data_IF_843547559439
#
_entry.id   IF_843547559439
#
_cell.length_a   1.000
_cell.length_b   1.000
_cell.length_c   1.000
_cell.angle_alpha   90.00
_cell.angle_beta   90.00
_cell.angle_gamma   90.00
#
_symmetry.space_group_name_H-M   'P 1'
#
loop_
_entity.id
_entity.type
_entity.pdbx_description
1 polymer ?
#
# COMPACT_ATOMS: atom_id res chain seq x y z
N UNK A 1 18.67 -9.20 -28.97
CA UNK A 1 18.45 -8.56 -27.55
C UNK A 1 17.29 -8.76 -27.37
N UNK A 2 16.75 -9.51 -26.19
CA UNK A 2 15.78 -9.82 -24.95
C UNK A 2 15.22 -8.55 -25.03
N UNK A 3 13.90 -8.39 -24.86
CA UNK A 3 12.72 -6.88 -24.65
C UNK A 3 13.54 -6.77 -23.42
N UNK A 4 13.68 -5.35 -23.05
CA UNK A 4 13.85 -4.40 -21.55
C UNK A 4 12.32 -5.44 -21.01
N UNK A 5 13.02 -5.43 -19.50
CA UNK A 5 12.25 -5.59 -18.50
C UNK A 5 10.60 -4.44 -18.61
N UNK A 6 9.53 -4.95 -18.94
CA UNK A 6 8.55 -4.32 -18.56
C UNK A 6 8.60 -3.47 -17.21
N UNK A 7 8.59 -2.38 -17.37
CA UNK A 7 8.06 -1.02 -16.29
C UNK A 7 6.68 -1.70 -15.61
N UNK A 8 6.82 -1.65 -14.35
CA UNK A 8 5.29 -2.19 -13.62
C UNK A 8 4.70 -0.72 -13.79
N UNK A 9 3.24 -0.70 -13.32
CA UNK A 9 2.77 0.33 -13.90
C UNK A 9 2.37 1.11 -12.42
N UNK A 10 2.01 2.89 -12.49
CA UNK A 10 1.84 3.53 -11.48
C UNK A 10 0.52 3.42 -10.65
N UNK A 11 -0.17 2.90 -11.67
CA UNK A 11 -1.58 3.04 -11.05
C UNK A 11 -2.47 1.86 -11.84
N UNK A 12 -3.67 0.96 -10.95
CA UNK A 12 -3.88 0.20 -11.19
C UNK A 12 -5.88 0.37 -11.40
N UNK A 13 -6.56 -0.14 -12.39
CA UNK A 13 -8.41 -0.09 -12.27
C UNK A 13 -8.37 -0.72 -11.12
N UNK A 14 -10.07 -0.12 -10.92
CA UNK A 14 -10.78 -0.45 -9.89
C UNK A 14 -10.66 -1.83 -10.04
N UNK A 15 -10.36 -2.76 -9.26
CA UNK A 15 -10.44 -4.69 -8.81
C UNK A 15 -10.49 -5.21 -7.86
N UNK A 16 -11.04 -6.41 -7.72
CA UNK A 16 -11.00 -6.86 -6.05
C UNK A 16 -10.03 -8.61 -6.12
N UNK A 17 -9.26 -7.86 -7.41
CA UNK A 17 -8.18 -9.40 -7.35
C UNK A 17 -7.00 -8.40 -6.96
N UNK A 18 -6.03 -9.03 -7.09
CA UNK A 18 -4.93 -8.46 -6.89
C UNK A 18 -4.02 -8.02 -7.60
N UNK A 19 -3.58 -7.05 -7.47
CA UNK A 19 -3.08 -5.72 -8.43
C UNK A 19 -1.13 -5.80 -7.69
N UNK A 20 -0.49 -4.91 -8.52
CA UNK A 20 0.81 -4.46 -7.86
C UNK A 20 0.85 -3.35 -9.00
N UNK A 21 2.25 -2.19 -8.76
CA UNK A 21 2.82 -1.08 -8.92
C UNK A 21 3.97 -1.34 -8.78
N UNK A 22 4.59 -0.49 -9.50
CA UNK A 22 6.15 -0.06 -8.91
C UNK A 22 6.98 1.04 -8.93
N UNK A 23 8.05 1.36 -8.26
CA UNK A 23 8.62 2.70 -8.30
C UNK A 23 9.78 2.48 -9.34
N UNK A 24 9.29 4.04 -10.46
CA UNK A 24 10.14 4.20 -11.71
C UNK A 24 11.39 4.72 -11.49
N UNK A 25 11.61 5.03 -9.63
CA UNK A 25 12.50 6.16 -9.74
C UNK A 25 13.86 5.51 -8.91
N UNK A 26 13.61 4.26 -8.27
CA UNK A 26 14.35 3.59 -7.84
C UNK A 26 15.06 4.03 -6.53
N UNK A 27 14.18 4.71 -5.78
CA UNK A 27 14.36 5.10 -4.59
C UNK A 27 14.40 4.02 -3.54
N UNK A 28 15.34 4.59 -2.12
CA UNK A 28 14.86 4.45 -0.96
C UNK A 28 13.95 4.70 0.01
N UNK A 29 12.43 4.41 0.47
CA UNK A 29 11.87 4.64 0.99
C UNK A 29 11.37 4.66 2.29
N UNK A 30 11.23 5.60 2.92
CA UNK A 30 10.51 5.32 4.37
C UNK A 30 8.50 5.42 4.23
N UNK A 31 8.83 4.66 4.77
CA UNK A 31 7.34 4.46 5.46
C UNK A 31 6.70 5.96 6.70
N UNK A 32 6.40 6.93 6.86
CA UNK A 32 5.94 8.07 8.03
C UNK A 32 5.01 7.85 8.88
N UNK A 33 3.63 8.12 7.83
CA UNK A 33 2.28 8.28 8.40
C UNK A 33 1.31 7.88 7.16
N UNK A 34 0.11 7.74 8.16
CA UNK A 34 -1.08 7.86 7.25
C UNK A 34 -1.48 8.81 7.29
N UNK A 35 -2.90 8.76 5.86
CA UNK A 35 -4.17 10.29 5.71
C UNK A 35 -5.23 9.35 5.32
N UNK A 36 -6.32 9.64 5.46
CA UNK A 36 -7.47 8.93 5.24
C UNK A 36 -8.90 10.07 5.34
N UNK A 37 -9.44 9.52 4.43
CA UNK A 37 -10.84 10.56 4.04
C UNK A 37 -11.83 10.18 3.26
N UNK A 38 -13.30 10.39 2.91
CA UNK A 38 -14.30 10.37 1.81
C UNK A 38 -13.66 10.92 0.76
N UNK A 39 -14.11 10.38 -0.29
CA UNK A 39 -13.73 10.82 -1.64
C UNK A 39 -15.07 10.51 -2.95
N UNK A 40 -15.58 11.46 -3.70
CA UNK A 40 -16.97 11.19 -4.08
C UNK A 40 -16.98 10.08 -4.70
N UNK A 41 -17.85 8.73 -4.19
CA UNK A 41 -17.82 7.64 -4.18
C UNK A 41 -17.39 6.28 -3.91
N UNK A 42 -16.29 6.64 -3.04
CA UNK A 42 -15.28 6.23 -2.33
C UNK A 42 -14.75 6.43 -0.88
N UNK A 43 -13.91 5.17 -0.08
CA UNK A 43 -12.91 5.57 1.11
C UNK A 43 -11.93 6.16 0.11
N UNK A 44 -10.72 6.96 0.73
CA UNK A 44 -9.23 6.84 0.47
C UNK A 44 -8.26 6.84 1.82
N UNK A 45 -6.94 6.11 1.06
CA UNK A 45 -5.95 6.17 2.16
C UNK A 45 -4.87 6.19 1.27
N UNK A 46 -3.98 7.18 1.91
CA UNK A 46 -2.94 8.08 1.46
C UNK A 46 -1.70 7.28 2.43
N UNK A 47 -1.04 6.91 1.71
CA UNK A 47 0.52 6.40 2.90
C UNK A 47 1.53 7.13 2.44
N UNK A 48 1.96 8.15 2.96
CA UNK A 48 3.00 8.93 2.89
C UNK A 48 4.29 8.31 3.05
N UNK A 49 5.78 8.45 2.14
CA UNK A 49 6.98 8.07 2.07
C UNK A 49 7.72 9.41 2.09
N UNK A 50 8.79 9.39 2.69
CA UNK A 50 9.87 10.16 2.62
C UNK A 50 10.77 9.46 1.77
N UNK A 51 12.09 10.10 0.93
CA UNK A 51 13.06 9.76 0.26
C UNK A 51 13.92 9.63 1.37
N UNK A 52 15.15 8.28 1.44
CA UNK A 52 15.80 8.32 2.80
C UNK A 52 17.36 8.49 1.71
N UNK A 53 17.42 7.95 0.29
CA UNK A 53 18.23 7.65 -0.47
C UNK A 53 17.84 7.64 -1.79
N UNK A 54 18.75 8.56 -2.98
CA UNK A 54 18.72 7.74 -4.64
C UNK A 54 19.33 6.67 -4.33
N UNK A 55 18.75 5.94 -4.59
CA UNK A 55 19.75 4.45 -4.82
C UNK A 55 19.63 3.77 -6.18
N UNK A 56 20.57 3.27 -7.13
CA UNK A 56 20.96 3.20 -8.24
C UNK A 56 20.58 1.70 -8.58
N UNK A 57 19.56 1.31 -8.22
CA UNK A 57 19.74 -0.59 -7.80
C UNK A 57 18.41 -1.29 -7.85
N UNK A 58 17.23 -1.09 -7.28
CA UNK A 58 16.41 -2.09 -6.58
C UNK A 58 14.97 -0.98 -6.65
N UNK A 59 14.11 -1.01 -7.35
CA UNK A 59 12.82 -0.26 -7.16
C UNK A 59 11.89 -1.17 -6.42
N UNK A 60 11.02 -0.31 -5.28
CA UNK A 60 10.35 -0.70 -4.99
C UNK A 60 8.92 -1.21 -5.33
N UNK A 61 8.24 -2.74 -4.76
CA UNK A 61 7.00 -2.66 -5.35
C UNK A 61 5.56 -2.91 -4.85
N UNK A 62 5.13 -2.36 -4.89
CA UNK A 62 3.62 -2.61 -3.98
C UNK A 62 2.53 -3.63 -4.75
N UNK A 63 2.90 -4.31 -3.89
CA UNK A 63 1.46 -5.38 -4.42
C UNK A 63 0.44 -5.24 -3.52
N UNK A 64 -1.05 -5.38 -3.69
CA UNK A 64 -1.93 -5.43 -2.95
C UNK A 64 -3.13 -6.61 -3.14
N UNK A 65 -3.81 -7.15 -2.00
CA UNK A 65 -4.50 -7.77 -2.23
C UNK A 65 -5.54 -8.20 -1.08
N UNK A 66 -6.99 -8.71 -1.33
CA UNK A 66 -7.77 -8.17 -0.63
C UNK A 66 -8.25 -10.14 -0.21
N UNK A 67 -7.59 -10.35 1.43
CA UNK A 67 -7.90 -11.66 2.28
C UNK A 67 -8.95 -11.20 2.95
N UNK A 68 -9.85 -12.61 3.56
CA UNK A 68 -11.07 -12.27 4.55
C UNK A 68 -9.84 -12.04 6.04
N UNK A 69 -10.23 -10.85 6.65
CA UNK A 69 -9.53 -10.41 7.89
C UNK A 69 -9.08 -11.60 9.02
N UNK A 70 -9.78 -12.18 9.04
CA UNK A 70 -9.15 -13.98 9.98
C UNK A 70 -7.96 -14.44 9.44
N UNK A 71 -7.84 -14.20 8.45
CA UNK A 71 -6.29 -14.84 7.66
C UNK A 71 -5.18 -13.91 7.55
N UNK A 72 -5.14 -12.83 7.59
CA UNK A 72 -4.20 -11.53 8.42
C UNK A 72 -3.16 -12.09 8.98
N UNK A 73 -3.26 -12.13 10.32
CA UNK A 73 -2.20 -13.12 11.42
C UNK A 73 -1.87 -14.01 10.82
N UNK A 74 -2.33 -15.19 9.99
CA UNK A 74 -1.20 -16.19 9.61
C UNK A 74 -0.50 -16.22 8.66
N UNK A 75 -1.23 -15.48 7.66
CA UNK A 75 0.08 -14.70 6.58
C UNK A 75 1.02 -13.64 6.74
N UNK A 76 0.59 -12.65 7.62
CA UNK A 76 1.39 -11.70 7.39
C UNK A 76 2.18 -11.02 8.72
N UNK A 77 1.70 -11.98 10.03
CA UNK A 77 2.59 -11.89 10.45
C UNK A 77 2.01 -10.64 11.61
N UNK A 78 1.03 -10.01 11.04
CA UNK A 78 0.30 -8.46 11.88
C UNK A 78 -1.34 -9.10 12.42
N UNK A 79 -1.65 -8.31 13.48
CA UNK A 79 -2.64 -8.44 14.26
C UNK A 79 -3.59 -8.28 12.69
N UNK A 80 -5.09 -9.68 12.79
CA UNK A 80 -5.72 -8.97 12.00
C UNK A 80 -6.51 -7.24 12.52
N UNK A 81 -7.24 -6.58 11.92
CA UNK A 81 -8.00 -5.53 11.84
C UNK A 81 -9.34 -5.88 12.80
N UNK A 82 -9.29 -5.02 13.51
CA UNK A 82 -10.40 -5.33 15.01
C UNK A 82 -11.93 -5.10 14.02
N UNK A 83 -12.03 -4.44 13.27
CA UNK A 83 -13.04 -3.73 12.48
C UNK A 83 -13.08 -4.15 11.02
N UNK A 84 -14.01 -4.57 10.18
CA UNK A 84 -14.21 -4.83 8.62
C UNK A 84 -14.18 -6.71 8.57
N UNK A 85 -15.31 -7.13 7.56
CA UNK A 85 -15.30 -8.69 7.27
C UNK A 85 -13.61 -8.75 6.54
N UNK A 86 -13.29 -7.62 5.85
CA UNK A 86 -12.37 -8.03 4.85
C UNK A 86 -11.12 -7.21 5.35
N UNK A 87 -9.75 -7.77 4.54
CA UNK A 87 -8.72 -6.94 4.88
C UNK A 87 -8.19 -6.62 3.30
N UNK A 88 -7.63 -5.19 2.91
CA UNK A 88 -6.89 -5.13 1.63
C UNK A 88 -5.64 -5.08 2.66
N UNK A 89 -4.48 -5.78 1.89
CA UNK A 89 -2.76 -5.93 2.08
C UNK A 89 -1.83 -5.25 1.57
N UNK A 90 -1.77 -4.35 1.16
CA UNK A 90 -0.71 -3.64 0.85
C UNK A 90 0.98 -3.89 1.12
N UNK A 91 1.74 -4.62 0.68
CA UNK A 91 2.95 -5.35 0.67
C UNK A 91 3.91 -4.77 0.15
N UNK A 92 4.98 -4.33 1.12
CA UNK A 92 6.23 -3.14 0.32
C UNK A 92 7.59 -3.99 0.02
N UNK A 93 7.35 -4.12 -1.11
CA UNK A 93 8.49 -5.52 -1.14
C UNK A 93 9.76 -4.53 -2.11
N UNK A 94 10.79 -4.61 -1.54
CA UNK A 94 12.30 -3.77 -1.98
C UNK A 94 12.61 -3.09 -1.19
N UNK A 95 13.47 -1.81 -1.30
CA UNK A 95 14.05 -1.00 -0.09
C UNK A 95 12.91 0.34 0.43
N UNK A 96 12.30 -0.47 1.23
CA UNK A 96 11.16 0.29 1.80
C UNK A 96 11.37 0.08 3.41
N UNK A 97 11.55 1.38 4.13
CA UNK A 97 11.39 1.00 5.59
C UNK A 97 10.65 1.85 6.22
N UNK A 98 9.97 1.23 7.25
CA UNK A 98 9.04 1.01 8.72
C UNK A 98 9.47 2.49 9.00
N UNK A 99 8.90 3.57 9.48
CA UNK A 99 9.00 4.43 10.54
C UNK A 99 8.88 4.00 12.12
N UNK A 100 7.94 4.78 12.43
CA UNK A 100 7.28 4.19 13.39
C UNK A 100 5.75 3.01 13.23
N UNK A 101 5.30 1.72 13.87
CA UNK A 101 4.27 1.14 13.46
C UNK A 101 3.41 2.35 13.45
N UNK A 102 2.01 2.26 13.02
CA UNK A 102 0.88 3.15 13.51
C UNK A 102 -0.74 2.00 13.36
N UNK A 103 -1.56 2.71 13.74
CA UNK A 103 -3.14 2.62 13.67
C UNK A 103 -3.65 3.85 13.75
N UNK A 104 -4.25 3.63 12.88
CA UNK A 104 -5.91 4.49 12.94
C UNK A 104 -7.47 4.05 12.81
N UNK A 105 -8.59 4.55 13.44
CA UNK A 105 -9.36 4.18 13.01
C UNK A 105 -10.28 5.10 12.27
N UNK A 106 -10.53 4.93 10.51
CA UNK A 106 -11.19 5.81 10.12
C UNK A 106 -12.57 6.23 10.53
N UNK A 107 -13.11 4.70 10.62
CA UNK A 107 -14.50 4.82 10.91
C UNK A 107 -15.41 5.50 10.10
N UNK A 108 -15.02 5.36 8.64
CA UNK A 108 -15.52 5.92 7.06
C UNK A 108 -16.42 5.00 6.65
N UNK A 109 -17.23 5.23 5.24
CA UNK A 109 -18.46 4.53 5.31
C UNK A 109 -17.72 2.94 4.55
N UNK A 110 -16.58 2.27 4.48
CA UNK A 110 -16.37 1.23 4.23
C UNK A 110 -14.88 0.71 4.36
N UNK A 111 -14.09 1.65 5.20
CA UNK A 111 -12.65 2.14 5.83
C UNK A 111 -12.77 2.05 7.12
N UNK A 112 -12.44 1.06 7.71
CA UNK A 112 -12.59 0.42 9.29
C UNK A 112 -11.30 0.49 10.23
N UNK A 113 -10.49 0.54 9.70
CA UNK A 113 -9.16 0.26 10.05
C UNK A 113 -7.82 0.39 9.28
N UNK A 114 -6.69 1.21 9.62
CA UNK A 114 -5.69 1.24 8.81
C UNK A 114 -4.63 0.90 9.86
N UNK A 115 -4.04 -0.06 10.02
CA UNK A 115 -2.87 -0.50 10.27
C UNK A 115 -1.38 -0.51 9.64
N UNK A 116 -0.39 -0.38 10.08
CA UNK A 116 0.90 -0.60 9.27
C UNK A 116 2.06 -1.34 10.31
N UNK A 117 3.02 -1.96 9.83
CA UNK A 117 3.54 -2.63 10.57
C UNK A 117 4.48 -4.00 9.94
N UNK A 118 5.76 -4.10 10.42
CA UNK A 118 6.52 -5.23 9.73
C UNK A 118 6.18 -6.58 10.01
N UNK A 119 5.81 -7.31 9.27
CA UNK A 119 5.22 -8.47 9.41
C UNK A 119 6.20 -9.54 10.18
N UNK A 120 6.45 -10.64 9.90
CA UNK A 120 6.65 -12.34 10.91
C UNK A 120 7.99 -12.15 9.60
N UNK A 121 7.65 -11.99 8.02
CA UNK A 121 8.45 -12.29 6.96
C UNK A 121 9.72 -11.16 6.88
N UNK A 122 9.60 -10.38 7.63
CA UNK A 122 10.37 -8.79 7.73
C UNK A 122 10.01 -7.77 6.59
N UNK A 123 8.65 -8.46 5.95
CA UNK A 123 8.40 -7.11 5.21
C UNK A 123 7.16 -6.33 5.71
N UNK A 124 7.41 -4.68 5.18
CA UNK A 124 6.59 -3.58 5.52
C UNK A 124 5.09 -3.95 5.26
N UNK A 125 4.08 -4.34 6.11
CA UNK A 125 2.57 -4.39 5.48
C UNK A 125 1.63 -3.25 6.22
N UNK A 126 0.82 -2.77 5.00
CA UNK A 126 -0.21 -1.70 5.61
C UNK A 126 -1.77 -2.96 5.70
N UNK A 127 -2.09 -2.61 6.55
CA UNK A 127 -3.28 -4.00 6.90
C UNK A 127 -4.31 -2.92 7.04
N UNK A 128 -5.54 -2.99 5.95
CA UNK A 128 -6.56 -2.26 5.84
C UNK A 128 -7.55 -2.94 5.93
N UNK A 129 -8.14 -2.78 7.31
CA UNK A 129 -9.65 -3.22 7.78
C UNK A 129 -10.80 -2.49 6.81
N UNK A 130 -11.36 -3.18 5.84
CA UNK A 130 -13.20 -2.81 5.05
C UNK A 130 -14.13 -3.70 4.93
N UNK A 131 -15.03 -3.02 4.85
CA UNK A 131 -16.60 -3.86 4.78
C UNK A 131 -16.36 -3.65 3.46
N UNK A 132 -17.74 -5.06 2.83
CA UNK A 132 -18.06 -4.99 1.77
C UNK A 132 -16.71 -5.83 0.50
N UNK A 133 -16.76 -5.95 -0.47
CA UNK A 133 -16.04 -6.51 -1.34
C UNK A 133 -14.47 -6.71 -1.48
N UNK A 134 -14.12 -5.64 -0.58
CA UNK A 134 -12.73 -5.46 -0.78
C UNK A 134 -11.91 -4.92 -2.29
N UNK A 135 -12.76 -4.35 -3.26
CA UNK A 135 -12.87 -3.88 -4.28
C UNK A 135 -12.35 -2.41 -4.29
N UNK A 136 -11.18 -2.28 -5.20
CA UNK A 136 -9.36 -1.13 -4.86
C UNK A 136 -8.99 -0.50 -5.95
N UNK A 137 -8.25 0.29 -5.49
CA UNK A 137 -7.87 1.04 -6.90
C UNK A 137 -6.22 1.11 -6.30
N UNK A 138 -5.01 1.06 -6.40
CA UNK A 138 -3.92 1.01 -6.41
C UNK A 138 -3.06 2.54 -6.94
N UNK A 139 -2.51 3.30 -6.42
CA UNK A 139 -1.83 4.89 -7.35
C UNK A 139 -0.77 5.43 -6.86
N UNK A 140 0.21 5.28 -7.54
CA UNK A 140 1.81 6.03 -6.91
C UNK A 140 2.06 7.09 -7.83
N UNK A 141 1.56 8.35 -7.69
CA UNK A 141 1.79 9.13 -8.48
C UNK A 141 3.15 9.99 -8.70
N UNK A 142 3.68 9.90 -7.73
CA UNK A 142 5.05 10.41 -7.93
C UNK A 142 5.85 9.34 -7.92
N UNK A 143 5.54 7.88 -8.37
CA UNK A 143 6.87 7.20 -8.70
C UNK A 143 6.54 7.11 -10.34
N UNK A 144 6.90 8.02 -10.98
CA UNK A 144 7.27 7.76 -12.56
C UNK A 144 8.71 8.29 -12.68
N UNK A 145 9.04 7.30 -14.05
CA UNK A 145 10.33 7.85 -14.20
C UNK A 145 11.10 8.86 -14.12
N UNK A 146 12.64 9.04 -13.62
CA UNK A 146 12.98 10.40 -12.97
C UNK A 146 13.64 10.22 -11.66
N UNK A 147 14.16 11.89 -11.28
CA UNK A 147 14.68 11.80 -9.81
C UNK A 147 13.86 12.03 -8.90
N UNK A 148 13.60 11.01 -8.13
CA UNK A 148 12.47 10.50 -6.99
C UNK A 148 12.35 12.11 -6.49
N UNK A 149 11.12 11.98 -6.06
CA UNK A 149 10.69 13.27 -4.93
C UNK A 149 11.29 12.99 -3.66
N UNK A 150 11.49 14.11 -2.86
CA UNK A 150 11.57 14.38 -1.43
C UNK A 150 10.49 13.44 -0.97
N UNK A 151 9.18 13.64 -1.28
CA UNK A 151 7.77 12.99 -0.57
C UNK A 151 7.60 12.12 -1.82
N UNK A 152 6.71 10.89 -1.37
CA UNK A 152 5.86 10.21 -1.91
C UNK A 152 4.71 9.77 -1.51
N UNK A 153 3.90 9.36 -2.20
CA UNK A 153 2.34 9.21 -1.42
C UNK A 153 2.36 7.51 -2.41
N UNK A 154 1.58 6.49 -1.55
CA UNK A 154 1.03 5.49 -2.49
C UNK A 154 -0.43 5.88 -1.97
N UNK A 155 -1.36 5.52 -2.61
CA UNK A 155 -3.16 6.10 -2.81
C UNK A 155 -3.72 4.65 -3.08
N UNK A 156 -4.45 4.34 -1.88
CA UNK A 156 -5.60 3.29 -2.16
C UNK A 156 -7.12 3.87 -1.59
N UNK A 157 -7.63 3.44 -2.79
CA UNK A 157 -9.13 4.08 -2.71
C UNK A 157 -9.90 2.99 -2.78
N UNK A 158 -11.07 3.01 -2.09
CA UNK A 158 -12.04 1.72 -1.27
C UNK A 158 -12.78 1.79 -1.74
N UNK A 159 -13.86 0.81 -2.58
CA UNK A 159 -15.18 1.21 -2.62
C UNK A 159 -16.17 -0.25 -2.01
N UNK A 160 -17.29 0.23 -1.50
CA UNK A 160 -18.06 -0.73 -1.21
C UNK A 160 -18.46 -1.97 -1.76
#
# INVERSE_FOLDING_TARGET
>A
MPPPPTALPTDTGFTCDAASIGDGTSATWRLVRSRWGPRNGFDQVALILDQRRPTAGQASVVTVESVPSSEVEARFGLPAPSDGERAIVLSFIGPVQLGTPFVGQPGLSVLREVRVGRGSDGIVHAIIGVDGGGCHRLSAPGWVPGPPPQEAEIVLDVRP
#
